data_IF_608583240902
#
_entry.id   IF_608583240902
#
_cell.length_a   1.000
_cell.length_b   1.000
_cell.length_c   1.000
_cell.angle_alpha   90.00
_cell.angle_beta   90.00
_cell.angle_gamma   90.00
#
_symmetry.space_group_name_H-M   'P 1'
#
loop_
_entity.id
_entity.type
_entity.pdbx_description
1 polymer ?
#
# COMPACT_ATOMS: atom_id res chain seq x y z
N UNK A 1 69.17 2.97 28.52
CA UNK A 1 68.11 3.46 28.22
C UNK A 1 66.82 2.94 27.14
N UNK A 2 66.21 2.51 28.54
CA UNK A 2 65.06 1.55 27.42
C UNK A 2 63.77 2.27 27.36
N UNK A 3 63.62 2.04 26.10
CA UNK A 3 62.16 2.75 26.01
C UNK A 3 60.60 1.45 25.74
N UNK A 4 59.94 2.19 26.77
CA UNK A 4 58.91 1.47 27.13
C UNK A 4 57.73 1.76 26.19
N UNK A 5 57.38 0.49 25.45
CA UNK A 5 56.10 0.77 24.30
C UNK A 5 55.00 0.37 24.61
N UNK A 6 53.81 1.64 25.32
CA UNK A 6 52.57 1.66 25.36
C UNK A 6 51.97 1.19 24.63
N UNK A 7 51.24 -0.20 24.39
CA UNK A 7 50.03 -0.50 23.43
C UNK A 7 48.69 0.06 23.72
N UNK A 8 48.29 0.74 23.56
CA UNK A 8 47.08 1.05 23.47
C UNK A 8 45.82 -0.24 22.91
N UNK A 9 45.05 -0.60 23.86
CA UNK A 9 44.16 -1.76 23.17
C UNK A 9 42.61 -0.69 22.78
N UNK A 10 42.13 -0.38 21.93
CA UNK A 10 40.78 0.16 21.78
C UNK A 10 40.01 -1.02 21.67
N UNK A 11 39.28 -1.26 22.40
CA UNK A 11 37.97 -2.14 22.51
C UNK A 11 36.61 -1.54 21.67
N UNK A 12 36.81 -1.51 20.39
CA UNK A 12 35.45 -0.84 20.15
C UNK A 12 34.39 -2.14 20.42
N UNK A 13 33.45 -1.57 21.35
CA UNK A 13 32.29 -1.92 21.80
C UNK A 13 31.05 -1.37 20.73
N UNK A 14 30.98 -2.22 19.54
CA UNK A 14 29.68 -2.12 18.90
C UNK A 14 28.25 -2.58 19.60
N UNK A 15 27.68 -1.90 20.33
CA UNK A 15 26.33 -1.95 20.65
C UNK A 15 25.46 -2.07 19.27
N UNK A 16 25.19 -3.35 19.28
CA UNK A 16 24.30 -3.50 17.95
C UNK A 16 22.91 -3.36 19.09
N UNK A 17 22.28 -2.28 18.84
CA UNK A 17 21.32 -1.90 19.65
C UNK A 17 19.83 -2.82 18.42
N UNK A 18 20.41 -4.09 19.00
CA UNK A 18 18.23 -4.57 18.39
C UNK A 18 16.90 -4.23 18.50
N UNK A 19 16.70 -2.92 18.64
CA UNK A 19 15.49 -2.32 18.04
C UNK A 19 14.89 -3.45 18.01
N UNK A 20 14.01 -4.09 18.96
CA UNK A 20 12.80 -5.19 18.27
C UNK A 20 11.65 -4.46 18.13
N UNK A 21 11.62 -3.93 16.26
CA UNK A 21 10.97 -3.67 15.32
C UNK A 21 9.87 -4.63 15.55
N UNK A 22 8.63 -4.57 15.88
CA UNK A 22 7.23 -5.36 15.36
C UNK A 22 7.49 -5.29 14.23
N UNK A 23 7.72 -6.77 13.64
CA UNK A 23 7.33 -7.37 12.15
C UNK A 23 6.13 -7.14 12.11
N UNK A 24 5.35 -6.33 11.32
CA UNK A 24 4.00 -6.15 11.15
C UNK A 24 3.71 -7.52 10.60
N UNK A 25 3.40 -8.44 10.94
CA UNK A 25 3.05 -10.20 10.30
C UNK A 25 1.62 -9.54 9.56
N UNK A 26 1.03 -8.56 8.84
CA UNK A 26 -0.30 -8.78 8.38
C UNK A 26 0.44 -9.66 6.99
N UNK A 27 -0.62 -10.23 6.53
CA UNK A 27 -0.70 -11.17 5.84
C UNK A 27 -0.59 -10.54 4.43
N UNK A 28 0.52 -10.76 3.67
CA UNK A 28 0.29 -11.08 1.95
C UNK A 28 1.48 -9.18 1.95
N UNK A 29 1.74 -8.72 3.22
CA UNK A 29 2.65 -7.54 3.29
C UNK A 29 4.15 -8.41 3.46
N UNK A 30 5.41 -7.36 2.80
CA UNK A 30 6.79 -7.81 3.04
C UNK A 30 7.55 -7.15 3.03
N UNK A 31 8.37 -6.46 3.76
CA UNK A 31 9.17 -5.40 3.91
C UNK A 31 10.12 -5.72 2.67
N UNK A 32 10.73 -5.23 1.85
CA UNK A 32 12.02 -5.20 1.35
C UNK A 32 12.91 -4.02 2.06
N UNK A 33 12.92 -3.35 2.31
CA UNK A 33 13.46 -2.27 3.11
C UNK A 33 12.53 -1.16 4.10
N UNK A 34 12.51 -1.74 5.36
CA UNK A 34 11.85 -1.02 6.53
C UNK A 34 11.50 0.63 6.56
N UNK A 35 10.78 0.83 6.27
CA UNK A 35 10.29 2.14 6.53
C UNK A 35 10.45 3.00 5.10
N UNK A 36 10.99 2.45 3.81
CA UNK A 36 11.42 2.70 2.44
C UNK A 36 10.46 2.05 1.26
N UNK A 37 10.60 0.75 1.30
CA UNK A 37 10.20 -0.49 0.86
C UNK A 37 9.11 -1.52 1.11
N UNK A 38 8.06 -1.91 0.33
CA UNK A 38 7.19 -2.93 0.75
C UNK A 38 6.44 -3.35 -0.04
N UNK A 39 6.16 -4.78 -0.15
CA UNK A 39 5.40 -5.57 -0.93
C UNK A 39 4.15 -5.93 -0.71
N UNK A 40 3.02 -5.47 -1.74
CA UNK A 40 2.01 -6.00 -1.14
C UNK A 40 1.59 -6.92 -1.87
N UNK A 41 1.26 -8.33 -1.66
CA UNK A 41 0.37 -9.55 -2.28
C UNK A 41 -1.25 -9.26 -1.71
N UNK A 42 -2.23 -8.59 -2.87
CA UNK A 42 -2.90 -8.33 -2.63
C UNK A 42 -4.05 -9.85 -3.31
N UNK A 43 -4.74 -10.32 -3.09
CA UNK A 43 -5.83 -11.51 -3.55
C UNK A 43 -6.83 -11.13 -4.17
N UNK A 44 -7.09 -11.10 -5.18
CA UNK A 44 -8.00 -11.07 -6.73
C UNK A 44 -8.98 -12.04 -6.85
N UNK A 45 -10.08 -12.38 -6.06
CA UNK A 45 -10.47 -13.89 -6.14
C UNK A 45 -11.45 -13.93 -7.58
N UNK A 46 -11.59 -12.31 -7.96
CA UNK A 46 -12.22 -12.42 -9.32
C UNK A 46 -11.64 -12.56 -10.56
N UNK A 47 -10.50 -12.43 -10.91
CA UNK A 47 -9.58 -12.63 -11.60
C UNK A 47 -8.59 -13.99 -11.80
N UNK A 48 -8.75 -14.41 -13.21
CA UNK A 48 -8.39 -15.56 -13.31
C UNK A 48 -6.89 -15.31 -13.50
N UNK A 49 -6.17 -16.43 -13.74
CA UNK A 49 -5.25 -16.51 -14.25
C UNK A 49 -4.62 -16.52 -15.78
N UNK A 50 -3.66 -15.55 -15.50
CA UNK A 50 -3.42 -15.39 -17.08
C UNK A 50 -2.56 -16.57 -17.97
N UNK A 51 -2.88 -16.91 -18.75
CA UNK A 51 -2.00 -17.75 -19.34
C UNK A 51 -1.60 -17.37 -20.82
N UNK A 52 -0.56 -16.83 -21.04
CA UNK A 52 -0.14 -16.14 -22.37
C UNK A 52 0.25 -17.01 -23.79
N UNK A 53 0.37 -17.96 -23.07
CA UNK A 53 0.09 -18.78 -24.48
C UNK A 53 -1.23 -19.20 -25.13
N UNK A 54 -2.22 -19.30 -24.74
CA UNK A 54 -3.55 -19.85 -24.98
C UNK A 54 -4.58 -18.36 -25.01
N UNK A 55 -4.01 -17.16 -24.37
CA UNK A 55 -4.69 -15.80 -24.25
C UNK A 55 -5.81 -16.08 -23.62
N UNK A 56 -5.71 -17.08 -22.46
CA UNK A 56 -7.21 -17.24 -21.90
C UNK A 56 -7.04 -17.30 -20.62
N UNK A 57 -8.13 -16.78 -19.36
CA UNK A 57 -8.15 -16.70 -18.07
C UNK A 57 -8.22 -18.45 -17.52
N UNK A 58 -7.67 -18.96 -16.67
CA UNK A 58 -7.79 -20.23 -15.71
C UNK A 58 -8.32 -20.11 -14.62
N UNK A 59 -9.55 -20.75 -14.16
CA UNK A 59 -10.38 -20.34 -13.07
C UNK A 59 -9.72 -20.80 -12.05
N UNK A 60 -8.03 -20.15 -11.32
CA UNK A 60 -7.21 -20.54 -10.10
C UNK A 60 -7.42 -18.74 -9.97
N UNK A 61 -7.27 -19.39 -7.83
CA UNK A 61 -6.83 -18.29 -7.09
C UNK A 61 -5.76 -17.54 -7.61
N UNK A 62 -5.87 -16.15 -7.66
CA UNK A 62 -4.58 -15.23 -8.33
C UNK A 62 -4.39 -14.34 -7.03
N UNK A 63 -3.12 -13.54 -7.17
CA UNK A 63 -3.05 -11.87 -6.23
C UNK A 63 -2.26 -11.38 -7.52
N UNK A 64 -2.29 -9.69 -6.83
CA UNK A 64 -1.71 -8.83 -7.70
C UNK A 64 -0.96 -8.51 -6.88
N UNK A 65 0.45 -8.34 -7.21
CA UNK A 65 1.71 -7.77 -6.75
C UNK A 65 2.19 -6.95 -6.42
N UNK A 66 1.75 -5.73 -5.76
CA UNK A 66 2.14 -4.36 -5.52
C UNK A 66 3.31 -4.03 -4.96
N UNK A 67 4.19 -2.99 -5.69
CA UNK A 67 5.37 -2.84 -5.11
C UNK A 67 5.64 -1.46 -4.95
N UNK A 68 5.36 -0.67 -3.37
CA UNK A 68 5.49 0.16 -2.58
C UNK A 68 6.67 0.45 -2.47
N UNK A 69 7.05 2.03 -3.01
CA UNK A 69 8.77 2.12 -2.61
C UNK A 69 9.10 3.92 -2.59
N UNK A 70 9.70 4.07 -1.62
CA UNK A 70 10.18 6.06 -1.50
C UNK A 70 11.17 5.77 -2.56
N UNK A 71 11.00 7.02 -3.13
CA UNK A 71 12.30 7.76 -4.28
C UNK A 71 13.78 7.80 -2.85
N UNK A 72 14.32 8.07 -3.56
CA UNK A 72 16.24 7.68 -3.14
C UNK A 72 15.74 9.26 -1.90
N UNK A 73 15.45 10.31 -2.28
CA UNK A 73 15.12 11.46 -1.49
C UNK A 73 14.36 11.31 -0.56
N UNK A 74 12.91 10.57 -0.15
CA UNK A 74 12.24 9.81 0.37
C UNK A 74 10.99 10.77 0.28
N UNK A 75 11.13 11.92 -1.08
CA UNK A 75 10.05 12.73 -1.18
C UNK A 75 8.31 12.28 -1.66
N UNK A 76 8.27 11.21 -2.45
CA UNK A 76 7.82 10.36 -3.42
C UNK A 76 7.33 8.61 -3.30
N UNK A 77 6.25 8.71 -2.87
CA UNK A 77 5.76 6.87 -2.54
C UNK A 77 5.76 6.63 -4.56
N UNK A 78 6.03 5.63 -4.34
CA UNK A 78 5.88 5.01 -5.91
C UNK A 78 5.24 3.61 -5.63
N UNK A 79 4.60 3.78 -6.60
CA UNK A 79 3.65 2.18 -6.77
C UNK A 79 3.98 1.57 -7.90
N UNK A 80 4.86 0.28 -8.25
CA UNK A 80 5.43 0.11 -9.63
C UNK A 80 6.01 1.40 -10.39
N UNK A 81 7.24 1.63 -9.76
CA UNK A 81 7.84 3.11 -10.43
C UNK A 81 7.36 4.18 -10.40
N UNK A 82 5.65 3.93 -10.38
CA UNK A 82 4.93 5.47 -10.86
C UNK A 82 4.53 6.56 -9.23
N UNK A 83 4.73 7.82 -9.60
CA UNK A 83 4.17 8.74 -8.07
C UNK A 83 3.06 8.43 -7.99
N UNK A 84 2.83 7.46 -6.55
CA UNK A 84 1.35 7.30 -6.34
C UNK A 84 0.81 8.59 -4.95
N UNK A 85 2.16 8.99 -3.95
CA UNK A 85 1.97 10.36 -3.15
C UNK A 85 2.99 10.48 -3.23
N UNK A 86 3.32 12.49 -3.20
CA UNK A 86 2.27 13.14 -3.38
C UNK A 86 2.37 12.90 -5.11
N UNK A 87 0.56 13.33 -5.91
CA UNK A 87 0.74 13.66 -7.34
C UNK A 87 1.35 14.40 -7.96
N UNK A 88 2.10 14.64 -9.11
CA UNK A 88 2.56 15.70 -10.23
C UNK A 88 1.90 16.28 -10.47
N UNK A 89 0.29 15.99 -10.64
CA UNK A 89 -1.06 16.15 -10.99
C UNK A 89 -2.19 15.28 -10.54
N UNK A 90 -2.72 16.37 -9.73
CA UNK A 90 -3.70 15.31 -8.50
C UNK A 90 -5.29 15.04 -9.73
N UNK A 91 -5.05 15.96 -10.61
CA UNK A 91 -6.73 15.22 -11.76
C UNK A 91 -5.45 14.12 -12.85
N UNK A 92 -4.90 13.76 -12.68
CA UNK A 92 -4.37 12.64 -13.66
C UNK A 92 -3.95 11.70 -12.90
N UNK A 93 -4.68 10.54 -12.68
CA UNK A 93 -4.18 9.80 -11.71
C UNK A 93 -3.13 8.54 -12.72
N UNK A 94 -1.68 8.29 -12.50
CA UNK A 94 -1.04 7.67 -13.33
C UNK A 94 -1.51 6.34 -13.43
N UNK A 95 -0.99 6.13 -14.78
CA UNK A 95 -1.70 4.51 -15.03
C UNK A 95 -0.73 3.36 -14.24
N UNK A 96 -1.56 2.44 -13.35
CA UNK A 96 -0.49 1.32 -12.66
C UNK A 96 -0.49 0.03 -13.88
N UNK A 97 -0.16 -0.39 -13.83
CA UNK A 97 0.52 -2.25 -13.94
C UNK A 97 0.97 -3.21 -13.00
N UNK A 98 0.37 -3.99 -12.34
CA UNK A 98 0.87 -4.99 -11.96
C UNK A 98 0.97 -6.18 -12.14
N UNK A 99 2.11 -7.11 -11.48
CA UNK A 99 2.05 -8.66 -12.45
C UNK A 99 1.23 -9.64 -10.99
N UNK A 100 0.39 -10.40 -12.07
CA UNK A 100 -0.19 -11.49 -11.43
C UNK A 100 0.67 -12.40 -11.02
N UNK A 101 0.06 -13.62 -9.58
CA UNK A 101 1.14 -14.33 -9.03
C UNK A 101 -0.33 -15.17 -8.69
N UNK A 102 0.54 -16.70 -8.68
CA UNK A 102 -0.02 -17.55 -8.23
C UNK A 102 0.31 -18.25 -6.90
N UNK A 103 1.60 -17.39 -6.44
CA UNK A 103 2.53 -17.55 -5.41
C UNK A 103 1.13 -17.29 -3.56
N UNK A 104 1.57 -18.10 -3.06
CA UNK A 104 1.10 -18.02 -1.56
C UNK A 104 1.80 -16.63 -1.20
N UNK A 105 1.26 -16.33 0.17
CA UNK A 105 1.51 -15.08 1.08
C UNK A 105 3.32 -15.70 1.69
N UNK A 106 2.54 -16.97 2.08
CA UNK A 106 4.11 -17.54 2.61
C UNK A 106 5.38 -17.76 1.84
N UNK A 107 5.46 -18.21 0.59
CA UNK A 107 6.54 -17.37 -0.27
C UNK A 107 7.11 -16.18 -0.14
N UNK A 108 6.29 -15.33 -0.70
CA UNK A 108 6.20 -13.48 -0.13
C UNK A 108 7.27 -13.36 1.14
N UNK A 109 6.51 -14.16 2.13
CA UNK A 109 6.94 -13.38 3.63
C UNK A 109 8.14 -13.97 3.49
N UNK A 110 9.13 -15.57 2.76
CA UNK A 110 10.16 -15.76 2.73
C UNK A 110 11.17 -15.31 1.59
N UNK A 111 10.70 -14.49 1.36
CA UNK A 111 11.32 -13.66 -0.01
C UNK A 111 11.76 -14.29 -0.93
N UNK A 112 11.18 -15.55 -1.19
CA UNK A 112 10.90 -16.45 -2.77
C UNK A 112 9.76 -15.82 -3.83
N UNK A 113 10.43 -14.84 -3.77
CA UNK A 113 9.33 -14.06 -5.00
C UNK A 113 10.48 -14.30 -6.41
N UNK A 114 9.62 -15.03 -7.23
CA UNK A 114 10.08 -15.13 -8.62
C UNK A 114 10.43 -13.75 -9.24
N UNK A 115 11.36 -13.96 -10.51
CA UNK A 115 11.40 -12.65 -10.74
C UNK A 115 9.73 -11.91 -11.25
N UNK A 116 9.82 -10.82 -10.64
CA UNK A 116 8.53 -10.19 -11.07
C UNK A 116 8.15 -10.06 -12.64
N UNK A 117 9.12 -9.48 -13.21
CA UNK A 117 9.28 -9.42 -14.27
C UNK A 117 8.44 -10.77 -15.29
N UNK A 118 8.78 -11.96 -15.10
CA UNK A 118 8.25 -13.03 -15.54
C UNK A 118 7.19 -13.69 -15.64
N UNK A 119 6.33 -12.49 -14.83
CA UNK A 119 4.55 -12.72 -15.02
C UNK A 119 4.18 -11.63 -15.45
N UNK A 120 2.61 -11.85 -16.39
CA UNK A 120 1.61 -11.45 -16.79
C UNK A 120 1.69 -9.79 -15.97
N UNK A 121 1.19 -8.82 -16.82
CA UNK A 121 1.15 -7.32 -16.11
C UNK A 121 -0.40 -7.43 -16.41
N UNK A 122 -0.83 -6.71 -15.61
CA UNK A 122 -2.14 -5.97 -15.68
C UNK A 122 -2.66 -4.85 -15.14
N UNK A 123 -2.96 -3.97 -15.95
CA UNK A 123 -3.76 -2.75 -15.97
C UNK A 123 -4.33 -2.78 -14.88
N UNK A 124 -4.20 -1.23 -13.89
CA UNK A 124 -5.05 -1.42 -12.87
C UNK A 124 -6.39 -0.34 -12.96
N UNK A 125 -7.45 -0.80 -12.55
CA UNK A 125 -8.54 0.31 -12.26
C UNK A 125 -8.28 0.45 -10.53
N UNK A 126 -8.00 1.32 -10.51
CA UNK A 126 -8.22 2.00 -8.85
C UNK A 126 -9.34 2.94 -8.28
N UNK A 127 -9.81 2.95 -6.72
CA UNK A 127 -9.76 4.17 -6.33
C UNK A 127 -8.40 4.37 -5.40
N UNK A 128 -8.29 5.60 -5.09
CA UNK A 128 -7.58 6.11 -3.84
C UNK A 128 -7.74 7.42 -3.64
N UNK A 129 -8.03 7.47 -1.82
CA UNK A 129 -8.03 8.01 -1.07
C UNK A 129 -7.23 8.78 -0.50
N UNK A 130 -6.97 9.89 0.40
CA UNK A 130 -5.58 10.15 0.80
C UNK A 130 -6.34 11.10 2.54
N UNK A 131 -5.63 11.02 3.19
CA UNK A 131 -6.29 11.41 4.82
C UNK A 131 -5.48 11.69 5.74
N UNK A 132 -4.86 13.06 5.59
CA UNK A 132 -5.60 14.06 5.84
C UNK A 132 -4.74 14.72 4.26
N UNK A 133 -5.71 15.27 4.02
CA UNK A 133 -6.38 15.90 2.34
C UNK A 133 -4.79 16.69 2.34
N UNK A 134 -4.19 17.18 0.86
CA UNK A 134 -3.40 17.45 0.36
C UNK A 134 -3.66 18.67 0.15
N UNK A 135 -4.36 19.46 1.30
CA UNK A 135 -4.69 21.07 1.09
C UNK A 135 -3.62 21.71 1.94
N UNK A 136 -2.79 22.49 0.91
CA UNK A 136 -1.88 23.27 1.13
C UNK A 136 -1.78 24.49 2.23
N UNK A 137 -3.07 24.71 2.37
CA UNK A 137 -3.47 25.62 3.39
C UNK A 137 -3.74 25.43 5.02
N UNK A 138 -3.93 24.18 5.05
CA UNK A 138 -4.31 23.71 6.58
C UNK A 138 -2.35 22.85 6.89
N UNK A 139 -2.15 23.73 8.29
CA UNK A 139 -0.91 23.36 8.76
C UNK A 139 -1.43 22.34 9.81
N UNK A 140 -1.07 21.01 9.48
CA UNK A 140 -1.07 20.06 10.10
C UNK A 140 0.35 19.68 11.39
N UNK A 141 0.42 20.13 12.59
CA UNK A 141 1.61 20.08 13.53
C UNK A 141 2.44 18.62 13.24
N UNK A 142 1.31 17.54 12.67
CA UNK A 142 2.06 16.11 12.72
C UNK A 142 1.12 15.39 11.72
N UNK A 143 1.99 15.45 10.22
CA UNK A 143 1.43 15.32 9.37
C UNK A 143 1.30 13.47 8.83
N UNK A 144 0.49 12.80 9.06
CA UNK A 144 0.49 11.25 9.30
C UNK A 144 -0.16 11.09 7.88
N UNK A 145 0.04 11.08 6.89
CA UNK A 145 -0.82 10.94 5.58
C UNK A 145 -1.29 9.10 5.26
N UNK A 146 -2.65 8.51 5.60
CA UNK A 146 -2.73 7.48 5.02
C UNK A 146 -3.36 7.36 3.61
N UNK A 147 -2.66 6.34 2.28
CA UNK A 147 -3.47 6.17 1.44
C UNK A 147 -3.67 4.73 2.04
N UNK A 148 -5.38 4.72 1.01
CA UNK A 148 -5.84 3.80 0.79
C UNK A 148 -6.07 3.51 -0.90
N UNK A 149 -5.86 2.40 -1.28
CA UNK A 149 -5.87 1.89 -2.45
C UNK A 149 -6.95 0.67 -2.59
N UNK A 150 -7.70 0.83 -3.75
CA UNK A 150 -8.94 -0.10 -3.77
C UNK A 150 -8.90 -0.35 -5.23
N UNK A 151 -8.44 -1.65 -5.54
CA UNK A 151 -8.46 -1.97 -6.91
C UNK A 151 -9.92 -2.42 -7.67
N UNK A 152 -10.46 -1.93 -8.34
CA UNK A 152 -11.97 -1.79 -9.07
C UNK A 152 -11.83 -2.62 -10.41
N UNK A 153 -10.53 -2.93 -11.32
CA UNK A 153 -10.53 -3.51 -12.33
C UNK A 153 -8.94 -3.99 -12.37
N UNK A 154 -9.12 -5.40 -12.84
CA UNK A 154 -7.69 -5.14 -13.75
C UNK A 154 -7.93 -5.87 -15.43
N UNK A 155 -7.23 -5.74 -16.29
CA UNK A 155 -7.38 -5.60 -17.88
C UNK A 155 -5.73 -6.10 -18.57
N UNK A 156 -5.62 -6.68 -19.40
CA UNK A 156 -4.51 -7.80 -20.16
C UNK A 156 -5.06 -7.72 -21.24
N UNK A 157 -4.08 -7.14 -22.32
CA UNK A 157 -4.48 -7.88 -23.67
C UNK A 157 -6.24 -7.68 -24.44
N UNK A 158 -6.60 -6.87 -23.79
CA UNK A 158 -8.11 -6.37 -24.12
C UNK A 158 -9.31 -7.53 -23.27
N UNK A 159 -8.42 -8.47 -22.26
CA UNK A 159 -9.47 -8.78 -21.68
C UNK A 159 -9.54 -8.29 -20.46
N UNK A 160 -10.47 -7.51 -20.02
CA UNK A 160 -10.94 -7.36 -18.15
C UNK A 160 -11.92 -7.20 -17.86
N UNK A 161 -11.57 -7.29 -16.65
CA UNK A 161 -12.65 -8.08 -15.44
C UNK A 161 -12.49 -6.89 -14.21
N UNK A 162 -13.57 -6.54 -13.94
CA UNK A 162 -14.60 -6.12 -12.18
C UNK A 162 -13.66 -6.55 -11.49
N UNK A 163 -13.27 -6.43 -10.42
CA UNK A 163 -12.94 -7.29 -9.34
C UNK A 163 -14.05 -5.96 -8.21
N UNK A 164 -15.50 -7.20 -8.05
CA UNK A 164 -16.45 -6.73 -7.20
C UNK A 164 -16.42 -7.69 -6.16
N UNK A 165 -15.75 -9.03 -5.59
CA UNK A 165 -15.69 -9.79 -4.44
C UNK A 165 -15.65 -8.45 -3.15
N UNK A 166 -16.38 -9.27 -2.68
CA UNK A 166 -16.76 -8.26 -1.41
C UNK A 166 -15.66 -8.61 -0.28
N UNK A 167 -14.62 -9.75 -0.39
CA UNK A 167 -13.53 -10.37 0.35
C UNK A 167 -12.41 -9.36 -0.20
N UNK A 168 -12.37 -8.75 -1.67
CA UNK A 168 -11.73 -8.31 -1.70
C UNK A 168 -10.70 -7.05 -0.75
N UNK A 169 -9.20 -7.50 -0.41
CA UNK A 169 -8.97 -6.70 0.66
C UNK A 169 -8.64 -4.96 -0.05
N UNK A 170 -8.34 -4.19 1.04
CA UNK A 170 -7.81 -2.64 0.49
C UNK A 170 -6.84 -2.36 1.32
N UNK A 171 -5.56 -1.91 0.05
CA UNK A 171 -4.12 -1.69 0.86
C UNK A 171 -4.29 -0.50 1.53
N UNK A 172 -3.83 -0.17 2.72
CA UNK A 172 -4.05 1.20 3.64
C UNK A 172 -2.62 1.17 4.05
N UNK A 173 -1.89 2.18 3.37
CA UNK A 173 -0.40 2.77 3.86
C UNK A 173 -0.62 4.23 4.58
N UNK A 174 0.31 3.85 6.06
CA UNK A 174 0.46 4.65 6.88
C UNK A 174 1.93 5.81 6.65
N UNK A 175 1.72 6.91 6.38
CA UNK A 175 3.40 7.30 6.25
C UNK A 175 3.37 8.40 7.31
N UNK A 176 4.87 8.94 8.09
CA UNK A 176 5.56 9.88 8.60
C UNK A 176 5.84 10.57 7.48
N UNK A 177 5.50 12.14 7.82
CA UNK A 177 6.16 12.98 7.30
C UNK A 177 7.46 13.31 8.52
N UNK A 178 8.84 13.47 8.50
CA UNK A 178 10.09 14.38 8.75
C UNK A 178 10.39 15.00 9.39
N UNK A 179 9.82 16.56 8.36
CA UNK A 179 9.76 17.83 8.67
C UNK A 179 8.49 18.39 9.06
N UNK A 180 9.70 19.58 9.97
CA UNK A 180 8.05 20.22 10.75
C UNK A 180 7.35 21.22 9.63
N UNK A 181 6.01 21.13 10.42
CA UNK A 181 5.01 21.90 9.25
C UNK A 181 5.17 22.88 9.06
N UNK A 182 6.06 23.99 9.02
CA UNK A 182 6.46 25.10 8.74
C UNK A 182 6.88 25.29 7.68
N UNK A 183 7.00 24.60 7.12
CA UNK A 183 8.17 24.38 5.85
C UNK A 183 7.25 24.20 4.34
N UNK A 184 8.15 24.76 3.40
CA UNK A 184 7.52 24.10 1.84
C UNK A 184 7.04 22.63 1.77
N UNK A 185 6.07 22.70 1.30
CA UNK A 185 5.36 21.11 1.00
C UNK A 185 5.78 20.08 0.08
N UNK A 186 7.08 20.91 -0.65
CA UNK A 186 7.29 20.13 -1.82
C UNK A 186 8.45 19.35 -1.42
N UNK A 187 9.24 20.05 -0.25
CA UNK A 187 10.16 19.62 0.05
C UNK A 187 10.28 18.55 1.38
N UNK A 188 9.27 18.04 1.83
CA UNK A 188 8.55 17.13 2.66
C UNK A 188 8.94 15.68 2.38
N UNK A 189 9.63 14.76 3.58
CA UNK A 189 10.27 13.74 3.22
C UNK A 189 9.60 12.67 4.04
N UNK A 190 9.52 11.34 3.75
CA UNK A 190 8.40 10.50 4.51
C UNK A 190 8.75 9.43 4.63
N UNK A 191 8.57 8.44 5.44
CA UNK A 191 8.84 7.03 6.22
C UNK A 191 7.57 6.14 5.98
N UNK A 192 7.29 5.05 5.37
CA UNK A 192 6.34 3.77 5.30
C UNK A 192 6.28 3.16 6.63
N UNK A 193 5.42 3.75 7.66
CA UNK A 193 5.18 3.13 9.48
C UNK A 193 4.49 1.91 8.63
N UNK A 194 3.32 2.10 8.18
CA UNK A 194 2.40 0.50 8.40
C UNK A 194 1.68 0.29 6.89
N UNK A 195 1.95 -0.84 7.21
CA UNK A 195 1.04 -1.23 5.44
C UNK A 195 0.04 -2.36 5.94
N UNK A 196 -1.29 -2.09 5.92
CA UNK A 196 -2.65 -3.11 6.23
C UNK A 196 -3.52 -3.04 5.00
N UNK A 197 -3.55 -4.53 5.00
CA UNK A 197 -4.91 -5.44 3.73
C UNK A 197 -6.02 -5.16 5.01
N UNK A 198 -7.41 -4.22 4.64
CA UNK A 198 -8.56 -4.21 5.17
C UNK A 198 -9.85 -5.04 4.00
N UNK A 199 -10.70 -5.76 5.43
CA UNK A 199 -11.48 -6.26 4.11
C UNK A 199 -12.56 -4.99 3.44
N UNK A 200 -13.29 -4.73 2.27
CA UNK A 200 -13.39 -3.99 1.50
C UNK A 200 -15.12 -3.32 1.80
N UNK A 201 -15.20 -4.31 2.75
CA UNK A 201 -16.92 -4.16 3.13
C UNK A 201 -16.72 -2.59 4.61
N UNK A 202 -15.50 -2.81 5.09
CA UNK A 202 -15.37 -1.88 6.24
C UNK A 202 -15.47 -0.47 5.54
N UNK A 203 -15.02 -0.05 4.23
CA UNK A 203 -14.97 1.29 3.94
C UNK A 203 -16.07 1.46 3.70
N UNK A 204 -17.06 0.92 3.38
CA UNK A 204 -18.51 1.57 3.17
C UNK A 204 -18.70 2.01 4.50
N UNK A 205 -18.75 1.21 5.62
CA UNK A 205 -18.57 2.37 7.30
C UNK A 205 -18.63 3.35 7.46
N UNK A 206 -17.37 3.62 7.20
CA UNK A 206 -16.57 5.06 7.25
C UNK A 206 -17.35 6.04 6.77
N UNK A 207 -17.77 5.30 5.45
CA UNK A 207 -18.94 6.78 4.73
C UNK A 207 -19.65 6.90 5.00
N UNK A 208 -20.37 6.30 5.42
CA UNK A 208 -21.76 6.22 6.42
C UNK A 208 -21.68 7.08 7.46
N UNK A 209 -20.41 6.78 8.28
CA UNK A 209 -20.24 7.88 9.34
C UNK A 209 -20.16 9.34 9.33
N UNK A 210 -19.12 9.74 8.16
CA UNK A 210 -18.40 10.79 8.22
C UNK A 210 -20.12 11.33 7.29
N UNK A 211 -21.08 10.53 6.72
CA UNK A 211 -21.82 11.51 5.53
C UNK A 211 -22.55 11.82 7.04
N UNK A 212 -22.96 10.91 8.28
CA UNK A 212 -24.19 10.67 8.93
C UNK A 212 -23.60 12.57 10.13
N UNK A 213 -22.10 12.23 10.24
CA UNK A 213 -21.43 13.39 11.07
C UNK A 213 -21.06 14.86 10.56
N UNK A 214 -21.59 14.82 9.32
CA UNK A 214 -21.62 16.04 8.17
C UNK A 214 -23.87 16.45 8.27
N UNK A 215 -24.22 15.59 8.23
CA UNK A 215 -25.88 15.97 8.13
C UNK A 215 -26.35 15.70 9.90
N UNK A 216 -25.98 16.93 10.15
CA UNK A 216 -26.47 17.02 11.57
C UNK A 216 -27.33 16.25 12.40
N UNK A 217 -26.62 15.21 13.81
CA UNK A 217 -26.85 14.36 14.02
C UNK A 217 -28.04 13.75 14.78
N UNK A 218 -29.05 14.23 14.38
CA UNK A 218 -30.80 14.01 14.74
C UNK A 218 -31.47 13.29 13.81
N UNK A 219 -30.78 12.91 12.53
CA UNK A 219 -31.54 11.85 11.46
C UNK A 219 -30.77 10.32 11.30
N UNK A 220 -29.61 10.26 12.10
CA UNK A 220 -29.06 8.81 11.46
C UNK A 220 -29.52 8.13 12.83
N UNK A 221 -30.94 7.53 12.94
CA UNK A 221 -31.17 6.52 13.66
C UNK A 221 -30.30 4.93 13.04
N UNK A 222 -30.11 4.02 13.47
CA UNK A 222 -29.16 3.14 13.08
C UNK A 222 -30.54 2.27 12.77
N UNK A 223 -30.54 2.12 11.73
CA UNK A 223 -31.68 1.08 10.45
C UNK A 223 -30.62 0.29 9.96
N UNK A 224 -30.71 -1.19 10.88
CA UNK A 224 -30.37 -2.50 9.88
C UNK A 224 -31.30 -2.26 8.55
N UNK A 225 -30.44 -1.66 7.43
CA UNK A 225 -30.87 -1.97 6.45
C UNK A 225 -30.02 -3.28 5.89
N UNK A 226 -31.59 -4.61 6.26
CA UNK A 226 -31.69 -5.55 5.13
C UNK A 226 -31.69 -5.56 3.90
N UNK A 227 -30.53 -5.62 3.06
CA UNK A 227 -30.90 -5.45 1.29
C UNK A 227 -32.10 -6.73 1.00
N UNK A 228 -32.79 -6.49 1.25
CA UNK A 228 -33.99 -7.63 -0.02
C UNK A 228 -33.44 -7.18 -1.49
N UNK A 229 -32.65 -8.26 -1.89
CA UNK A 229 -32.20 -7.73 -3.19
C UNK A 229 -33.20 -8.60 -3.97
N UNK A 230 -34.08 -8.43 -4.69
CA UNK A 230 -35.25 -9.15 -5.45
C UNK A 230 -34.77 -9.01 -6.90
N UNK A 231 -34.12 -9.74 -7.51
CA UNK A 231 -33.33 -9.48 -8.78
C UNK A 231 -34.76 -9.37 -9.21
N UNK A 232 -34.01 -8.74 -10.80
CA UNK A 232 -34.49 -8.16 -11.78
C UNK A 232 -34.25 -8.47 -12.48
#
# INVERSE_FOLDING_TARGET
MAAAVTRFLLLALHVLSAAGYRQSTARGVSWLERGSSVLVRLDVPDLPLWNPTEQIGEDVPTALVLNFTLTPDRRTLLLQDKPIFPLPNPHIPPQLVAPQTKQTTGRLNRGEIAKLDDYPLFALDYGRLVSPRDDPSIHYYNHFPTLTIDLLGAGIAGYDTLLKDPNQGIVNIELRGHDNARGDWTRRSYEILDVKITDRTSRYQWTWDMACYAADSRHCQHGTFTSDIRDV
#
